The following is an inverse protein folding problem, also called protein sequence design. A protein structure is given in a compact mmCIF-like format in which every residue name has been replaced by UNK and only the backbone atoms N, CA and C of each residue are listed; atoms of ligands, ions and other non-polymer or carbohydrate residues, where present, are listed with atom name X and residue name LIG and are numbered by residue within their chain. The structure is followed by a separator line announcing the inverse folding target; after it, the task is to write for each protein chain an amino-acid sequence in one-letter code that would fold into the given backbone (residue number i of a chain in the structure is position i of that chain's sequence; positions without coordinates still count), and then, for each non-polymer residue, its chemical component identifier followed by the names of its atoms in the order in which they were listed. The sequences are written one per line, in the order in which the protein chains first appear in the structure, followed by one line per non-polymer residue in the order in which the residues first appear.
data_IF_693799236027
#
_entry.id   IF_693799236027
#
_cell.length_a   1.000
_cell.length_b   1.000
_cell.length_c   1.000
_cell.angle_alpha   90.00
_cell.angle_beta   90.00
_cell.angle_gamma   90.00
#
_symmetry.space_group_name_H-M   'P 1'
#
loop_
_entity.id
_entity.type
_entity.pdbx_description
1 polymer ?
#
# COMPACT_ATOMS: atom_id res chain seq x y z
N UNK A 1 44.93 45.31 -63.20
CA UNK A 1 45.80 44.26 -63.56
C UNK A 1 46.07 42.95 -62.48
N UNK A 2 45.99 41.93 -63.47
CA UNK A 2 46.41 40.78 -62.40
C UNK A 2 45.97 40.08 -61.47
N UNK A 3 45.44 39.02 -60.93
CA UNK A 3 44.95 37.70 -59.58
C UNK A 3 45.97 36.98 -59.83
N UNK A 4 46.31 36.45 -59.02
CA UNK A 4 45.79 35.55 -57.68
C UNK A 4 47.12 35.26 -56.67
N UNK A 5 46.77 34.98 -55.44
CA UNK A 5 47.46 33.31 -55.16
C UNK A 5 46.93 33.36 -53.32
N UNK A 6 46.40 31.54 -53.37
CA UNK A 6 45.72 31.57 -52.45
C UNK A 6 46.57 31.33 -51.51
N UNK A 7 46.71 31.16 -49.93
CA UNK A 7 46.88 29.97 -49.33
C UNK A 7 45.78 29.51 -48.42
N UNK A 8 45.12 28.94 -47.98
CA UNK A 8 44.42 27.82 -47.52
C UNK A 8 45.07 27.97 -46.22
N UNK A 9 44.54 28.03 -44.79
CA UNK A 9 44.93 27.82 -43.51
C UNK A 9 43.59 27.22 -42.67
N UNK A 10 43.19 25.87 -43.49
CA UNK A 10 42.07 25.39 -42.47
C UNK A 10 42.77 24.93 -41.09
N UNK A 11 41.89 25.92 -39.98
CA UNK A 11 41.72 25.11 -38.54
C UNK A 11 40.01 25.28 -37.86
N UNK A 12 40.28 23.72 -37.26
CA UNK A 12 39.12 23.41 -37.09
C UNK A 12 38.78 23.47 -36.13
N UNK A 13 37.11 24.01 -35.95
CA UNK A 13 36.30 23.82 -34.90
C UNK A 13 36.08 22.66 -34.21
N UNK A 14 36.39 22.42 -33.15
CA UNK A 14 36.53 21.49 -31.63
C UNK A 14 35.11 21.83 -30.90
N UNK A 15 34.13 20.75 -30.77
CA UNK A 15 33.43 20.77 -30.28
C UNK A 15 33.78 20.67 -28.83
N UNK A 16 33.18 21.21 -27.90
CA UNK A 16 33.88 21.22 -26.37
C UNK A 16 32.56 19.64 -25.83
N UNK A 17 33.69 18.78 -25.57
CA UNK A 17 32.83 17.49 -24.90
C UNK A 17 32.84 17.83 -23.39
N UNK A 18 31.91 17.65 -22.98
CA UNK A 18 31.06 17.73 -21.40
C UNK A 18 31.31 16.30 -20.98
N UNK A 19 32.16 16.38 -19.36
CA UNK A 19 32.14 15.10 -19.17
C UNK A 19 31.02 14.44 -18.42
N UNK A 20 30.20 13.09 -19.17
CA UNK A 20 29.11 12.40 -18.73
C UNK A 20 29.56 11.89 -17.47
N UNK A 21 29.35 12.52 -16.27
CA UNK A 21 28.95 11.20 -14.91
C UNK A 21 28.12 10.69 -14.93
N UNK A 22 28.48 9.20 -15.17
CA UNK A 22 27.45 8.18 -14.99
C UNK A 22 27.50 7.82 -13.42
N UNK A 23 26.37 7.98 -12.83
CA UNK A 23 25.68 7.55 -11.36
C UNK A 23 26.56 6.17 -11.37
N UNK A 24 27.11 5.53 -10.68
CA UNK A 24 27.53 4.32 -10.42
C UNK A 24 26.03 3.10 -10.34
N UNK A 25 26.30 2.03 -10.98
CA UNK A 25 24.89 0.98 -11.03
C UNK A 25 25.24 0.75 -9.84
N UNK A 26 24.11 0.75 -8.64
CA UNK A 26 23.21 -0.14 -7.69
C UNK A 26 23.33 -1.33 -7.68
N UNK A 27 24.56 -1.76 -7.47
CA UNK A 27 24.91 -3.62 -7.67
C UNK A 27 24.09 -3.64 -6.59
N UNK A 28 22.79 -4.62 -7.34
CA UNK A 28 21.84 -5.52 -6.98
C UNK A 28 22.67 -6.86 -5.53
N UNK A 29 22.52 -7.07 -4.75
CA UNK A 29 23.67 -7.53 -3.88
C UNK A 29 22.16 -9.23 -4.40
N UNK A 30 23.14 -10.20 -5.29
CA UNK A 30 22.31 -11.38 -5.72
C UNK A 30 22.61 -11.94 -4.34
N UNK A 31 21.28 -12.13 -3.37
CA UNK A 31 20.53 -13.40 -2.51
C UNK A 31 20.82 -14.37 -3.58
N UNK A 32 21.71 -15.60 -2.25
CA UNK A 32 22.36 -17.00 -3.36
C UNK A 32 21.17 -17.38 -4.02
N UNK A 33 21.30 -17.32 -5.02
CA UNK A 33 20.48 -18.45 -6.08
C UNK A 33 21.30 -19.86 -6.44
N UNK A 34 20.91 -20.77 -5.19
CA UNK A 34 20.94 -21.71 -5.77
C UNK A 34 19.83 -22.14 -6.84
N UNK A 35 20.43 -22.43 -8.06
CA UNK A 35 19.54 -22.68 -9.09
C UNK A 35 18.91 -24.06 -8.82
N UNK A 36 17.65 -23.74 -8.14
CA UNK A 36 16.62 -25.44 -8.92
C UNK A 36 16.42 -25.30 -10.28
N UNK A 37 16.66 -25.92 -11.18
CA UNK A 37 16.12 -26.47 -12.40
C UNK A 37 14.88 -25.57 -12.73
N UNK A 38 14.63 -24.93 -13.79
CA UNK A 38 13.45 -23.97 -14.16
C UNK A 38 12.29 -24.97 -14.49
N UNK A 39 12.79 -26.62 -14.22
CA UNK A 39 11.51 -27.61 -14.21
C UNK A 39 10.97 -27.98 -12.48
N UNK A 40 11.91 -27.44 -11.46
CA UNK A 40 11.42 -27.62 -10.30
C UNK A 40 10.83 -26.21 -9.55
N UNK A 41 11.06 -25.50 -10.22
CA UNK A 41 10.42 -23.81 -9.89
C UNK A 41 8.71 -24.19 -10.95
N UNK A 42 8.90 -24.62 -12.03
CA UNK A 42 7.71 -25.00 -12.48
C UNK A 42 6.43 -26.04 -11.87
N UNK A 43 7.08 -26.93 -11.52
CA UNK A 43 6.35 -28.30 -10.67
C UNK A 43 5.88 -27.47 -9.28
N UNK A 44 6.75 -26.41 -8.46
CA UNK A 44 6.69 -25.90 -7.46
C UNK A 44 5.19 -24.76 -7.27
N UNK A 45 5.69 -24.08 -8.90
CA UNK A 45 4.38 -23.21 -8.96
C UNK A 45 2.66 -23.52 -9.63
N UNK A 46 3.15 -25.34 -10.46
CA UNK A 46 1.97 -26.11 -10.63
C UNK A 46 1.78 -26.23 -9.05
N UNK A 47 2.57 -27.23 -8.23
CA UNK A 47 2.02 -27.67 -7.20
C UNK A 47 1.11 -26.60 -6.14
N UNK A 48 1.44 -25.27 -5.95
CA UNK A 48 0.98 -24.47 -5.49
C UNK A 48 -0.15 -23.74 -5.97
N UNK A 49 -0.05 -23.43 -7.44
CA UNK A 49 -1.37 -23.17 -8.55
C UNK A 49 -2.21 -24.46 -8.17
N UNK A 50 -1.88 -25.56 -7.89
CA UNK A 50 -3.02 -26.77 -8.03
C UNK A 50 -3.75 -26.49 -6.64
N UNK A 51 -2.79 -26.32 -5.38
CA UNK A 51 -3.07 -26.58 -4.20
C UNK A 51 -4.19 -24.82 -4.26
N UNK A 52 -3.97 -23.88 -4.73
CA UNK A 52 -4.85 -22.76 -4.68
C UNK A 52 -5.92 -22.97 -5.23
N UNK A 53 -6.14 -23.77 -6.44
CA UNK A 53 -7.05 -24.12 -7.34
C UNK A 53 -7.76 -24.82 -6.44
N UNK A 54 -7.26 -26.26 -5.74
CA UNK A 54 -8.10 -27.39 -4.99
C UNK A 54 -8.71 -26.45 -3.71
N UNK A 55 -8.32 -25.26 -3.30
CA UNK A 55 -8.25 -24.69 -2.24
C UNK A 55 -9.57 -23.55 -2.80
N UNK A 56 -9.14 -23.26 -3.58
CA UNK A 56 -10.35 -21.87 -4.41
C UNK A 56 -11.45 -22.90 -4.69
N UNK A 57 -11.48 -23.70 -5.60
CA UNK A 57 -12.47 -24.99 -6.11
C UNK A 57 -13.05 -25.53 -4.63
N UNK A 58 -12.71 -25.68 -3.64
CA UNK A 58 -12.93 -26.25 -2.65
C UNK A 58 -14.08 -24.90 -1.70
N UNK A 59 -13.47 -24.29 -1.80
CA UNK A 59 -14.27 -22.75 -1.32
C UNK A 59 -14.81 -21.99 -1.59
N UNK A 60 -15.43 -22.04 -3.25
CA UNK A 60 -15.89 -22.26 -3.74
C UNK A 60 -17.28 -22.69 -3.97
N UNK A 61 -17.21 -24.44 -3.96
CA UNK A 61 -17.84 -25.20 -3.67
C UNK A 61 -18.57 -24.76 -2.46
N UNK A 62 -18.12 -24.77 -1.25
CA UNK A 62 -18.79 -24.42 -0.06
C UNK A 62 -19.22 -23.10 0.12
N UNK A 63 -18.43 -22.29 -0.67
CA UNK A 63 -19.39 -21.10 -0.72
C UNK A 63 -20.93 -21.07 -1.96
N UNK A 64 -20.86 -22.07 -3.00
CA UNK A 64 -22.03 -22.37 -3.86
C UNK A 64 -22.83 -23.05 -2.69
N UNK A 65 -22.26 -24.10 -2.03
CA UNK A 65 -23.37 -24.59 -1.31
C UNK A 65 -24.11 -23.82 -0.26
N UNK A 66 -23.55 -22.88 0.55
CA UNK A 66 -23.68 -21.58 1.59
C UNK A 66 -24.84 -20.63 0.40
N UNK A 67 -23.80 -20.37 -0.39
CA UNK A 67 -24.54 -18.64 -1.12
C UNK A 67 -25.22 -19.09 -2.47
N UNK A 68 -24.84 -20.32 -3.40
CA UNK A 68 -25.84 -20.72 -4.20
C UNK A 68 -27.40 -20.12 -4.41
N UNK A 69 -28.53 -20.60 -3.25
CA UNK A 69 -29.43 -20.89 -3.42
C UNK A 69 -30.36 -19.23 -3.28
N UNK A 70 -29.42 -18.13 -1.82
CA UNK A 70 -29.17 -16.77 -2.14
C UNK A 70 -28.97 -16.24 -3.26
N UNK A 71 -27.61 -16.15 -3.71
CA UNK A 71 -26.91 -15.64 -4.30
C UNK A 71 -27.21 -15.62 -5.93
N UNK A 72 -28.07 -17.09 -6.50
CA UNK A 72 -28.58 -17.00 -7.71
C UNK A 72 -30.35 -16.56 -7.75
N UNK A 73 -30.35 -16.20 -6.73
CA UNK A 73 -32.10 -15.85 -6.59
C UNK A 73 -31.66 -14.16 -6.36
N UNK A 74 -31.17 -13.42 -5.67
CA UNK A 74 -30.33 -12.40 -5.49
C UNK A 74 -29.59 -11.71 -7.42
N UNK A 75 -28.80 -12.83 -7.80
CA UNK A 75 -28.36 -13.06 -9.17
C UNK A 75 -29.32 -12.70 -10.32
N UNK A 76 -30.32 -13.74 -10.68
CA UNK A 76 -31.49 -13.08 -11.16
C UNK A 76 -31.96 -12.03 -11.34
N UNK A 77 -32.69 -11.47 -9.90
CA UNK A 77 -33.16 -10.06 -9.39
C UNK A 77 -32.11 -9.29 -9.84
N UNK A 78 -30.83 -9.10 -9.76
CA UNK A 78 -29.58 -7.94 -9.92
C UNK A 78 -29.21 -7.97 -11.33
N UNK A 79 -29.30 -9.16 -11.88
CA UNK A 79 -28.65 -9.05 -13.75
C UNK A 79 -28.87 -8.06 -13.93
N UNK A 80 -29.85 -7.12 -14.10
CA UNK A 80 -29.87 -6.00 -15.00
C UNK A 80 -29.36 -5.15 -14.47
N UNK A 81 -29.54 -4.65 -12.59
CA UNK A 81 -28.96 -3.98 -11.92
C UNK A 81 -27.29 -4.15 -11.59
N UNK A 82 -26.42 -4.83 -11.85
CA UNK A 82 -25.38 -5.41 -11.20
C UNK A 82 -24.57 -4.75 -12.53
N UNK A 83 -24.90 -4.04 -13.30
CA UNK A 83 -23.92 -2.79 -14.64
C UNK A 83 -24.01 -1.60 -13.72
N UNK A 84 -25.03 -1.02 -13.26
CA UNK A 84 -24.96 0.29 -12.63
C UNK A 84 -24.38 0.17 -11.06
N UNK A 85 -24.34 -0.80 -10.32
CA UNK A 85 -23.76 -0.99 -9.27
C UNK A 85 -22.23 -1.02 -9.05
N UNK A 86 -21.97 -1.98 -10.52
CA UNK A 86 -20.62 -1.93 -10.54
C UNK A 86 -19.90 -1.17 -10.74
N UNK A 87 -20.59 0.01 -11.88
CA UNK A 87 -20.35 0.98 -12.30
C UNK A 87 -19.90 2.80 -10.77
N UNK A 88 -21.35 2.20 -10.33
CA UNK A 88 -20.98 2.92 -8.92
C UNK A 88 -20.01 2.70 -8.03
N UNK A 89 -20.05 1.36 -7.51
CA UNK A 89 -18.40 0.89 -6.87
C UNK A 89 -17.07 1.52 -7.80
N UNK A 90 -17.23 1.47 -8.90
CA UNK A 90 -16.28 1.90 -9.32
C UNK A 90 -15.89 3.52 -9.28
N UNK A 91 -16.69 4.04 -9.54
CA UNK A 91 -16.77 5.87 -9.28
C UNK A 91 -16.34 6.18 -7.77
N UNK A 92 -17.19 4.99 -6.72
CA UNK A 92 -16.18 5.22 -5.71
C UNK A 92 -15.32 4.90 -4.91
N UNK A 93 -14.78 3.73 -4.99
CA UNK A 93 -13.61 3.33 -5.67
C UNK A 93 -12.28 4.41 -5.92
N UNK A 94 -13.01 5.39 -7.05
CA UNK A 94 -12.16 6.54 -7.46
C UNK A 94 -12.09 7.57 -6.71
N UNK A 95 -13.58 8.02 -6.22
CA UNK A 95 -13.42 8.75 -5.29
C UNK A 95 -12.33 8.30 -3.48
N UNK A 96 -12.57 7.37 -3.58
CA UNK A 96 -11.95 7.05 -1.52
C UNK A 96 -10.74 7.30 -2.18
N UNK A 97 -9.74 6.64 -3.06
CA UNK A 97 -8.38 6.97 -3.86
C UNK A 97 -8.17 8.53 -3.61
N UNK A 98 -8.66 9.43 -4.32
CA UNK A 98 -8.64 10.71 -4.22
C UNK A 98 -8.67 11.08 -2.34
N UNK A 99 -9.97 10.57 -2.06
CA UNK A 99 -10.02 10.81 -0.17
C UNK A 99 -9.03 10.35 0.64
N UNK A 100 -8.50 9.63 0.17
CA UNK A 100 -6.74 8.63 0.83
C UNK A 100 -5.82 9.83 1.03
N UNK A 101 -5.54 9.98 -0.79
CA UNK A 101 -3.79 10.82 -0.72
C UNK A 101 -4.58 12.27 0.03
N UNK A 102 -5.86 12.51 -0.25
CA UNK A 102 -6.23 14.21 0.27
C UNK A 102 -6.03 14.42 1.54
N UNK A 103 -6.73 13.08 2.16
CA UNK A 103 -7.10 13.52 4.14
C UNK A 103 -5.45 12.80 4.35
N UNK A 104 -4.52 12.59 3.87
CA UNK A 104 -3.21 11.94 4.40
C UNK A 104 -2.91 10.43 4.45
N UNK A 105 -3.83 9.19 4.41
CA UNK A 105 -4.28 8.57 5.20
C UNK A 105 -3.14 7.32 4.65
N UNK A 106 -1.94 8.12 4.15
CA UNK A 106 -1.17 7.28 3.58
C UNK A 106 -0.02 7.23 5.10
N UNK A 107 0.68 5.78 5.52
CA UNK A 107 1.37 5.58 6.75
C UNK A 107 2.28 6.93 6.30
N UNK A 108 2.67 7.66 8.17
CA UNK A 108 3.48 9.17 8.27
C UNK A 108 4.97 8.28 8.35
N UNK A 109 5.72 8.91 7.53
CA UNK A 109 7.60 8.80 7.91
C UNK A 109 7.87 8.70 9.49
N UNK A 110 8.27 7.62 9.87
CA UNK A 110 9.43 7.69 10.86
C UNK A 110 9.62 8.62 11.48
N UNK A 111 9.78 9.63 11.08
CA UNK A 111 10.22 10.92 11.71
C UNK A 111 9.06 11.56 12.71
N UNK A 112 7.90 11.48 11.58
CA UNK A 112 6.86 12.12 12.59
C UNK A 112 5.91 11.71 13.37
N UNK A 113 6.94 9.65 13.41
CA UNK A 113 6.22 9.17 14.88
C UNK A 113 7.29 9.50 15.76
N UNK A 114 8.48 9.37 15.78
CA UNK A 114 9.54 9.91 16.69
C UNK A 114 9.09 11.18 17.33
N UNK A 115 8.57 12.57 16.52
CA UNK A 115 7.97 13.81 17.05
C UNK A 115 6.80 13.33 17.55
N UNK A 116 5.90 13.09 17.00
CA UNK A 116 4.68 12.78 18.21
C UNK A 116 4.95 12.03 19.30
N UNK A 117 5.93 11.20 19.23
CA UNK A 117 6.10 10.13 20.71
C UNK A 117 6.91 10.94 21.44
N UNK A 118 8.19 11.67 20.98
CA UNK A 118 8.91 12.81 22.19
C UNK A 118 7.68 13.87 22.83
N UNK A 119 6.77 14.19 21.97
CA UNK A 119 6.04 15.98 22.53
C UNK A 119 4.83 14.85 23.18
N UNK A 120 4.43 13.28 22.74
CA UNK A 120 3.36 12.73 24.07
C UNK A 120 3.78 12.43 25.30
N UNK A 121 5.05 11.96 25.33
CA UNK A 121 5.91 11.78 26.29
C UNK A 121 6.44 12.84 27.18
N UNK A 122 6.86 14.42 26.89
CA UNK A 122 7.06 15.59 27.42
C UNK A 122 5.28 16.21 27.78
N UNK A 123 4.53 16.00 27.10
CA UNK A 123 2.59 16.26 27.80
C UNK A 123 2.44 15.52 29.19
N UNK A 124 2.66 13.95 28.52
CA UNK A 124 2.66 13.36 29.98
C UNK A 124 3.09 13.01 31.60
N UNK A 125 4.58 13.52 31.02
CA UNK A 125 5.16 13.66 32.62
C UNK A 125 5.27 15.32 33.00
N UNK A 126 4.32 16.24 32.22
CA UNK A 126 4.07 17.07 32.71
C UNK A 126 2.86 17.78 34.13
N UNK A 127 3.18 17.97 35.10
CA UNK A 127 1.73 18.30 35.77
C UNK A 127 0.77 19.51 35.43
N UNK A 128 1.51 20.00 34.72
CA UNK A 128 0.72 21.60 34.53
C UNK A 128 -0.16 21.41 33.58
N UNK A 129 0.06 19.91 32.20
CA UNK A 129 -0.99 19.46 30.96
C UNK A 129 -1.86 19.14 31.40
N UNK A 130 -1.89 18.33 32.69
CA UNK A 130 -3.12 17.79 33.30
C UNK A 130 -3.82 18.58 34.50
N UNK A 131 -3.47 20.11 34.61
CA UNK A 131 -4.32 21.05 35.37
C UNK A 131 -4.94 21.79 34.52
N UNK A 132 -4.17 22.01 33.30
CA UNK A 132 -4.75 22.66 32.41
C UNK A 132 -5.87 21.81 31.47
N UNK A 133 -5.92 20.87 31.25
CA UNK A 133 -6.93 19.80 30.58
C UNK A 133 -8.02 19.34 31.93
N UNK A 134 -8.13 19.85 33.07
CA UNK A 134 -9.02 19.74 34.39
C UNK A 134 -9.83 21.46 33.99
N UNK A 135 -9.18 22.15 33.68
CA UNK A 135 -9.54 23.41 34.23
C UNK A 135 -10.31 23.66 32.58
N UNK A 136 -9.95 23.24 31.11
CA UNK A 136 -10.37 23.35 30.14
C UNK A 136 -11.51 22.72 29.74
N UNK A 137 -11.71 21.75 30.82
CA UNK A 137 -12.94 21.10 30.61
C UNK A 137 -12.74 20.20 29.13
N UNK A 138 -11.34 19.99 29.05
CA UNK A 138 -11.21 18.66 27.70
C UNK A 138 -11.14 17.42 28.07
N UNK A 139 -10.95 17.23 28.88
CA UNK A 139 -11.22 15.86 29.79
C UNK A 139 -11.81 14.71 28.56
N UNK A 140 -13.16 15.36 27.84
CA UNK A 140 -14.21 14.57 27.61
C UNK A 140 -13.62 14.30 26.00
N UNK A 141 -12.86 15.14 25.35
CA UNK A 141 -12.21 14.57 24.37
C UNK A 141 -11.00 13.90 24.27
N UNK A 142 -10.38 13.88 25.17
CA UNK A 142 -9.08 13.23 25.48
C UNK A 142 -9.77 11.43 25.78
N UNK A 143 -10.97 11.21 26.50
CA UNK A 143 -11.64 10.29 26.75
C UNK A 143 -11.85 9.78 24.88
N UNK A 144 -12.36 10.58 24.14
CA UNK A 144 -12.93 10.06 22.92
C UNK A 144 -11.73 9.49 22.61
N UNK A 145 -11.01 10.19 22.23
CA UNK A 145 -9.67 9.98 21.40
C UNK A 145 -8.79 8.42 21.90
N UNK A 146 -8.55 8.48 23.64
CA UNK A 146 -8.76 6.69 24.04
C UNK A 146 -9.72 5.67 23.38
N UNK A 147 -11.06 6.41 23.50
CA UNK A 147 -11.84 5.22 22.83
C UNK A 147 -11.64 5.08 21.52
N UNK A 148 -11.20 6.22 20.72
CA UNK A 148 -10.93 5.75 19.39
C UNK A 148 -9.92 4.92 19.17
N UNK A 149 -8.53 5.47 19.75
CA UNK A 149 -7.11 4.71 20.12
C UNK A 149 -7.69 2.89 20.36
N UNK A 150 -8.35 2.60 21.34
CA UNK A 150 -8.82 1.78 21.49
C UNK A 150 -9.49 0.73 20.36
N UNK A 151 -10.47 1.26 19.87
CA UNK A 151 -11.38 0.91 18.72
C UNK A 151 -10.28 0.47 17.13
N UNK A 152 -9.23 1.38 17.18
CA UNK A 152 -7.85 1.04 16.16
C UNK A 152 -7.13 -0.51 17.11
N UNK A 153 -7.45 -0.56 17.86
CA UNK A 153 -6.54 -1.59 18.26
C UNK A 153 -7.15 -2.51 17.91
N UNK A 154 -8.01 -2.61 17.94
CA UNK A 154 -9.26 -3.74 18.06
C UNK A 154 -8.92 -4.46 16.37
N UNK A 155 -9.43 -3.11 15.87
CA UNK A 155 -9.35 -3.71 14.14
C UNK A 155 -7.60 -4.47 13.77
N UNK A 156 -6.59 -3.77 14.38
CA UNK A 156 -5.24 -4.31 14.35
C UNK A 156 -5.46 -5.70 14.64
N UNK A 157 -5.85 -6.18 15.85
CA UNK A 157 -6.23 -7.53 16.44
C UNK A 157 -7.25 -8.50 16.01
N UNK A 158 -7.97 -7.52 14.69
CA UNK A 158 -8.98 -8.74 13.92
C UNK A 158 -8.02 -8.95 13.07
N UNK A 159 -7.58 -8.02 12.42
CA UNK A 159 -6.42 -7.95 11.23
C UNK A 159 -5.32 -9.34 11.59
N UNK A 160 -4.51 -9.13 13.00
CA UNK A 160 -3.66 -10.06 13.30
C UNK A 160 -3.84 -11.26 13.06
N UNK A 161 -5.44 -11.79 14.02
CA UNK A 161 -5.96 -12.97 14.54
C UNK A 161 -6.60 -13.50 12.89
N UNK A 162 -6.76 -12.48 11.65
CA UNK A 162 -7.72 -12.83 10.62
C UNK A 162 -8.89 -13.21 10.92
N UNK A 163 -10.02 -13.10 12.15
CA UNK A 163 -11.09 -13.40 12.07
C UNK A 163 -11.74 -12.30 12.87
N UNK A 164 -12.97 -11.72 12.34
CA UNK A 164 -13.87 -10.95 13.30
C UNK A 164 -14.33 -11.46 14.73
N UNK A 165 -14.34 -12.72 14.87
CA UNK A 165 -14.88 -13.10 16.16
C UNK A 165 -14.57 -14.14 16.81
N UNK A 166 -14.08 -14.18 17.59
CA UNK A 166 -13.54 -15.39 18.56
C UNK A 166 -11.99 -15.40 17.84
N UNK A 167 -10.98 -16.49 18.44
CA UNK A 167 -10.21 -17.31 18.09
C UNK A 167 -10.91 -18.39 17.09
N UNK A 168 -10.84 -18.90 15.87
CA UNK A 168 -11.24 -20.33 15.27
C UNK A 168 -10.45 -20.93 15.74
N UNK A 169 -10.69 -21.43 17.21
CA UNK A 169 -10.35 -22.86 18.12
C UNK A 169 -10.72 -24.03 17.25
N UNK A 170 -10.14 -24.63 16.30
CA UNK A 170 -11.16 -26.08 15.78
C UNK A 170 -10.03 -26.93 15.88
#
# INVERSE_FOLDING_TARGET
MVRPFAARLAQAIRPRRAPQSHPPLHQQQRFASSTPSTEELQKKAQDALSFVQKGLGQALETGKRFLGPVGERAGTLLGSYREPLAYNFAVFREVLKQVYIAERLQPPPLSAFQSVYASLWSRATNLQFYRELLRSGDLAKVGIYALEAYGIFKVGEIIGRRSLIGYNIQ
#
